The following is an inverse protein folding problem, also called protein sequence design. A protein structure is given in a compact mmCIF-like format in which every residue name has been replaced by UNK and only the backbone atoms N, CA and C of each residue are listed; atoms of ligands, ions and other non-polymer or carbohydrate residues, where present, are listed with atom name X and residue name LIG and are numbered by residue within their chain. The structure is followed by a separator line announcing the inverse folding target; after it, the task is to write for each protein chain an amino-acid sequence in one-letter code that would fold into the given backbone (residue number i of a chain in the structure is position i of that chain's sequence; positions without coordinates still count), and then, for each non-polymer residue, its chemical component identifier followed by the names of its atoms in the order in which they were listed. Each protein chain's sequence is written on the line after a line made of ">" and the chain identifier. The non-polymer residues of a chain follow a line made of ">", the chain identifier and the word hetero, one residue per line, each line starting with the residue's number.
data_IF_418455861442
#
_entry.id   IF_418455861442
#
_cell.length_a   1.000
_cell.length_b   1.000
_cell.length_c   1.000
_cell.angle_alpha   90.00
_cell.angle_beta   90.00
_cell.angle_gamma   90.00
#
_symmetry.space_group_name_H-M   'P 1'
#
loop_
_entity.id
_entity.type
_entity.pdbx_description
1 polymer ?
#
# COMPACT_ATOMS: atom_id res chain seq x y z
N UNK A 1 9.95 7.93 5.01
CA UNK A 1 9.28 6.95 4.27
C UNK A 1 9.53 5.22 5.09
N UNK A 2 8.74 4.72 4.65
CA UNK A 2 9.04 3.29 5.52
C UNK A 2 8.92 2.26 4.27
N UNK A 3 9.80 1.21 4.37
CA UNK A 3 9.52 0.01 3.63
C UNK A 3 9.41 -1.24 4.70
N UNK A 4 8.32 -1.81 3.97
CA UNK A 4 7.83 -3.00 4.76
C UNK A 4 7.65 -4.46 3.97
N UNK A 5 8.02 -5.16 3.74
CA UNK A 5 7.59 -6.52 3.27
C UNK A 5 7.00 -7.39 4.16
N UNK A 6 6.01 -8.29 4.00
CA UNK A 6 5.11 -8.95 4.31
C UNK A 6 5.65 -10.43 3.54
N UNK A 7 6.17 -11.61 4.23
CA UNK A 7 5.90 -12.80 3.37
C UNK A 7 4.78 -14.08 4.01
N UNK A 8 4.05 -14.46 3.06
CA UNK A 8 2.76 -15.03 3.64
C UNK A 8 2.93 -16.36 3.16
N UNK A 9 2.77 -17.53 3.17
CA UNK A 9 2.39 -18.86 2.85
C UNK A 9 0.78 -18.93 2.30
N UNK A 10 0.80 -18.73 0.74
CA UNK A 10 -0.47 -18.92 -0.11
C UNK A 10 -1.30 -20.12 0.28
N UNK A 11 -1.03 -21.10 0.73
CA UNK A 11 -1.93 -22.41 1.47
C UNK A 11 -2.14 -22.12 2.26
N UNK A 12 -1.37 -22.15 3.61
CA UNK A 12 -1.72 -21.91 5.08
C UNK A 12 -2.35 -20.79 5.57
N UNK A 13 -2.34 -19.39 4.97
CA UNK A 13 -2.25 -18.02 4.88
C UNK A 13 -1.45 -17.65 6.43
N UNK A 14 -0.35 -18.12 6.34
CA UNK A 14 0.59 -17.72 7.47
C UNK A 14 1.74 -16.76 7.45
N UNK A 15 2.03 -16.00 8.15
CA UNK A 15 3.31 -15.19 7.87
C UNK A 15 4.48 -16.03 7.92
N UNK A 16 5.22 -15.96 7.10
CA UNK A 16 6.74 -17.11 6.70
C UNK A 16 7.71 -16.13 6.88
N UNK A 17 9.11 -16.75 7.43
CA UNK A 17 10.29 -15.90 7.47
C UNK A 17 11.08 -16.39 6.31
N UNK A 18 11.49 -14.89 5.64
CA UNK A 18 11.87 -15.21 4.08
C UNK A 18 14.16 -15.06 4.15
N UNK A 19 13.96 -15.99 5.92
CA UNK A 19 15.90 -15.36 5.96
C UNK A 19 16.12 -14.16 6.56
N UNK A 20 16.97 -13.52 5.90
CA UNK A 20 17.78 -12.00 5.66
C UNK A 20 17.23 -11.55 4.68
N UNK A 21 16.48 -10.41 4.76
CA UNK A 21 15.46 -9.97 3.50
C UNK A 21 16.63 -8.80 3.57
N UNK A 22 16.72 -8.24 2.33
CA UNK A 22 17.18 -6.46 1.69
C UNK A 22 16.13 -6.14 0.53
N UNK A 23 16.14 -5.18 0.57
CA UNK A 23 15.88 -4.23 -0.33
C UNK A 23 16.90 -2.98 -0.37
N UNK A 24 17.00 -2.31 -1.98
CA UNK A 24 18.14 -1.95 -2.46
C UNK A 24 19.45 -2.40 -1.56
N UNK A 25 19.85 -3.60 -1.39
CA UNK A 25 21.30 -3.72 -0.71
C UNK A 25 20.61 -3.63 0.87
N UNK A 26 19.74 -2.46 1.60
CA UNK A 26 19.70 -2.35 2.58
C UNK A 26 18.76 -3.09 3.20
N UNK A 27 19.33 -3.88 4.57
CA UNK A 27 18.63 -4.96 5.23
C UNK A 27 17.93 -4.34 6.26
N UNK A 28 16.35 -5.32 6.11
CA UNK A 28 14.88 -4.93 6.83
C UNK A 28 15.18 -6.26 7.94
N UNK A 29 14.43 -5.39 9.15
CA UNK A 29 14.95 -6.06 10.52
C UNK A 29 13.25 -6.80 10.51
N UNK A 30 13.61 -7.72 10.63
CA UNK A 30 12.28 -9.02 11.13
C UNK A 30 11.19 -8.20 12.18
N UNK A 31 10.44 -8.29 12.31
CA UNK A 31 9.29 -7.68 13.27
C UNK A 31 8.20 -8.74 13.40
N UNK A 32 8.46 -9.29 14.59
CA UNK A 32 7.55 -10.63 14.74
C UNK A 32 6.75 -10.33 16.04
N UNK A 33 4.93 -9.92 15.80
CA UNK A 33 4.05 -9.80 16.30
C UNK A 33 2.92 -10.90 17.00
N UNK A 34 3.24 -12.10 16.60
CA UNK A 34 2.59 -12.84 16.85
C UNK A 34 2.20 -12.99 18.39
N UNK A 35 2.87 -12.02 19.45
CA UNK A 35 2.46 -12.35 20.79
C UNK A 35 1.27 -11.53 20.95
N UNK A 36 0.76 -10.50 19.67
CA UNK A 36 -0.32 -9.81 19.52
C UNK A 36 -0.86 -10.14 18.76
N UNK A 37 -1.24 -11.35 18.45
CA UNK A 37 -2.08 -12.00 17.20
C UNK A 37 -1.89 -11.46 15.93
N UNK A 38 -0.65 -10.72 16.25
CA UNK A 38 -0.32 -9.92 14.17
C UNK A 38 0.57 -11.48 14.00
N UNK A 39 1.04 -10.87 12.36
CA UNK A 39 2.10 -11.75 11.32
C UNK A 39 3.81 -11.38 11.80
N UNK A 40 4.53 -12.39 10.90
CA UNK A 40 5.67 -11.96 11.26
C UNK A 40 5.87 -11.06 9.77
N UNK A 41 6.79 -9.58 9.92
CA UNK A 41 7.08 -8.89 8.51
C UNK A 41 8.63 -8.25 9.02
N UNK A 42 9.01 -7.75 7.80
CA UNK A 42 10.38 -6.88 7.35
C UNK A 42 9.82 -5.60 7.39
N UNK A 43 10.82 -4.88 8.00
CA UNK A 43 10.55 -3.39 8.13
C UNK A 43 12.05 -2.56 8.02
N UNK A 44 11.85 -1.33 7.52
CA UNK A 44 12.80 -0.63 7.82
C UNK A 44 12.13 0.72 7.64
N UNK A 45 12.29 1.47 8.99
CA UNK A 45 11.60 2.31 9.84
C UNK A 45 12.47 3.50 10.40
N UNK A 46 12.54 4.37 10.07
CA UNK A 46 13.46 5.42 10.69
C UNK A 46 12.96 5.86 12.09
N UNK A 47 13.59 5.87 13.47
CA UNK A 47 13.30 6.46 14.40
C UNK A 47 12.85 8.15 13.98
N UNK A 48 12.05 8.69 14.75
CA UNK A 48 11.05 9.93 14.64
C UNK A 48 12.22 10.79 14.09
N UNK A 49 12.27 11.33 13.46
CA UNK A 49 13.07 12.52 13.18
C UNK A 49 14.24 12.02 12.12
N UNK A 50 14.65 11.16 11.70
CA UNK A 50 15.73 10.41 11.23
C UNK A 50 15.16 9.79 9.80
N UNK A 51 16.00 10.34 8.90
CA UNK A 51 15.97 10.18 7.47
C UNK A 51 16.59 8.36 7.07
N UNK A 52 15.52 7.48 6.51
CA UNK A 52 15.84 6.34 5.87
C UNK A 52 16.91 6.05 4.92
N UNK A 53 17.81 5.74 4.89
CA UNK A 53 18.83 5.56 4.02
C UNK A 53 18.38 4.30 3.10
N UNK A 54 16.95 4.61 2.43
CA UNK A 54 17.18 4.38 1.14
C UNK A 54 16.55 5.16 -0.31
N UNK A 55 17.40 4.66 -1.01
CA UNK A 55 17.67 5.15 -2.32
C UNK A 55 17.04 4.85 -3.51
N UNK A 56 16.10 5.23 -3.76
CA UNK A 56 15.72 5.21 -5.29
C UNK A 56 16.49 5.50 -6.23
N UNK A 57 17.24 4.73 -6.45
CA UNK A 57 18.10 5.53 -7.63
C UNK A 57 17.51 4.34 -8.70
N UNK A 58 17.53 5.12 -9.85
CA UNK A 58 17.11 4.64 -11.30
C UNK A 58 15.46 4.33 -11.19
N UNK A 59 14.59 4.33 -10.60
CA UNK A 59 13.19 3.89 -10.38
C UNK A 59 13.20 2.27 -10.32
N UNK A 60 14.32 1.28 -9.30
CA UNK A 60 13.48 0.27 -9.33
C UNK A 60 13.79 -0.36 -7.89
N UNK A 61 13.34 -1.54 -7.42
CA UNK A 61 13.44 -1.95 -6.28
C UNK A 61 14.00 -3.64 -6.48
N UNK A 62 15.21 -3.17 -5.98
CA UNK A 62 16.21 -4.66 -6.11
C UNK A 62 15.41 -5.89 -4.61
N UNK A 63 14.78 -6.40 -4.45
CA UNK A 63 14.30 -6.85 -3.27
C UNK A 63 14.77 -8.19 -3.32
N UNK A 64 15.73 -9.08 -2.03
CA UNK A 64 16.18 -10.37 -2.21
C UNK A 64 16.34 -10.79 -0.63
N UNK A 65 15.58 -12.14 -0.71
CA UNK A 65 15.38 -12.89 0.30
C UNK A 65 16.11 -13.88 0.00
N UNK A 66 17.08 -14.61 1.37
CA UNK A 66 17.81 -15.51 1.24
C UNK A 66 17.21 -16.68 1.65
N UNK A 67 16.18 -17.07 1.87
CA UNK A 67 15.51 -17.93 2.11
C UNK A 67 15.44 -18.60 3.92
N UNK A 68 14.65 -19.57 3.89
CA UNK A 68 14.60 -20.33 4.82
C UNK A 68 14.03 -21.35 4.58
N UNK A 69 13.85 -22.48 5.89
CA UNK A 69 12.97 -23.67 5.87
C UNK A 69 11.89 -24.09 5.45
N UNK A 70 11.10 -22.66 5.32
CA UNK A 70 9.36 -22.41 4.80
C UNK A 70 9.13 -21.27 3.59
N UNK A 71 10.49 -21.24 2.96
CA UNK A 71 10.74 -19.87 1.78
C UNK A 71 11.78 -19.91 1.45
N UNK A 72 11.49 -20.36 -0.06
CA UNK A 72 13.10 -20.43 -0.78
C UNK A 72 13.66 -18.97 -1.03
N UNK A 73 14.80 -19.08 -1.43
CA UNK A 73 15.33 -17.71 -1.82
C UNK A 73 14.60 -17.79 -2.88
N UNK A 74 14.58 -15.95 -2.59
CA UNK A 74 13.96 -15.39 -3.98
C UNK A 74 15.01 -13.74 -3.83
N UNK A 75 15.49 -13.69 -5.41
CA UNK A 75 15.52 -12.21 -5.77
C UNK A 75 14.81 -11.87 -6.68
N UNK A 76 14.52 -10.44 -6.71
CA UNK A 76 13.72 -9.99 -8.51
C UNK A 76 14.38 -8.66 -7.99
N UNK A 77 13.75 -8.49 -9.61
CA UNK A 77 13.57 -6.53 -9.56
C UNK A 77 12.44 -6.22 -10.06
N UNK A 78 11.69 -5.13 -9.29
CA UNK A 78 10.79 -4.22 -9.48
C UNK A 78 10.59 -2.95 -9.92
N UNK A 79 9.90 -2.64 -11.52
CA UNK A 79 9.97 -1.29 -11.48
C UNK A 79 9.10 -0.30 -10.65
N UNK A 80 9.80 0.41 -9.78
CA UNK A 80 8.78 1.58 -9.17
C UNK A 80 9.64 2.83 -9.36
N UNK A 81 8.21 3.55 -9.43
CA UNK A 81 8.67 5.40 -9.43
C UNK A 81 7.79 6.01 -8.74
N UNK A 82 8.61 6.36 -7.15
CA UNK A 82 7.75 7.19 -6.90
C UNK A 82 7.62 8.05 -7.28
N UNK A 83 5.85 8.41 -7.10
CA UNK A 83 5.12 9.39 -7.73
C UNK A 83 4.35 9.37 -6.39
N UNK A 84 4.10 11.03 -6.08
CA UNK A 84 3.66 11.77 -4.88
C UNK A 84 2.15 11.72 -5.82
N UNK A 85 0.92 11.17 -5.23
CA UNK A 85 -0.18 10.91 -5.67
C UNK A 85 -0.70 12.58 -6.03
N UNK A 86 -0.59 13.70 -5.17
CA UNK A 86 -0.61 14.76 -5.68
C UNK A 86 -2.51 14.96 -5.50
N UNK A 87 -2.85 14.72 -4.79
CA UNK A 87 -4.77 14.48 -4.60
C UNK A 87 -4.94 15.96 -4.98
N UNK A 88 -5.84 16.54 -5.47
CA UNK A 88 -6.53 17.89 -6.12
C UNK A 88 -7.54 18.14 -5.86
N UNK A 89 -8.61 16.90 -5.19
CA UNK A 89 -10.03 17.25 -5.07
C UNK A 89 -10.11 15.63 -4.28
N UNK A 90 -11.04 15.51 -3.10
CA UNK A 90 -11.95 16.49 -2.57
C UNK A 90 -10.34 17.15 -1.69
N UNK A 91 -10.29 18.90 -1.31
CA UNK A 91 -9.13 19.14 -0.49
C UNK A 91 -8.01 18.17 0.47
N UNK A 92 -7.07 17.87 0.64
CA UNK A 92 -6.62 17.03 1.47
C UNK A 92 -6.78 17.92 3.24
N UNK A 93 -6.69 18.87 3.15
CA UNK A 93 -7.11 19.45 4.45
C UNK A 93 -8.74 19.58 5.14
N UNK A 94 -8.67 18.89 5.86
CA UNK A 94 -10.37 18.42 6.20
C UNK A 94 -11.50 19.00 5.29
N UNK A 95 -11.84 17.88 4.12
CA UNK A 95 -12.92 18.25 3.67
C UNK A 95 -13.80 18.32 4.26
N UNK A 96 -15.04 18.99 3.91
CA UNK A 96 -16.79 18.76 4.03
C UNK A 96 -17.54 17.92 2.87
N UNK A 97 -17.39 16.84 3.18
CA UNK A 97 -18.32 15.88 1.81
C UNK A 97 -19.50 15.72 2.29
N UNK A 98 -20.56 15.91 0.88
CA UNK A 98 -22.14 16.06 1.24
C UNK A 98 -22.49 13.89 0.97
N UNK A 99 -22.83 14.01 1.52
CA UNK A 99 -23.53 12.31 1.47
C UNK A 99 -24.70 12.27 0.36
N UNK A 100 -25.22 13.01 0.19
CA UNK A 100 -26.58 13.21 -0.60
C UNK A 100 -25.62 13.73 -2.07
N UNK A 101 -24.63 14.42 -2.36
CA UNK A 101 -23.96 14.55 -3.70
C UNK A 101 -23.19 13.52 -3.98
N UNK A 102 -22.64 12.87 -2.91
CA UNK A 102 -21.17 11.96 -3.36
C UNK A 102 -19.89 13.41 -4.01
N UNK A 103 -19.03 12.32 -3.77
CA UNK A 103 -17.34 13.16 -4.12
C UNK A 103 -16.43 12.79 -5.60
N UNK A 104 -15.86 13.21 -6.11
CA UNK A 104 -14.80 12.88 -7.11
C UNK A 104 -13.51 12.77 -6.43
N UNK A 105 -12.75 12.29 -6.22
CA UNK A 105 -11.67 11.78 -5.90
C UNK A 105 -10.49 12.16 -6.99
N UNK A 106 -9.34 13.53 -7.24
CA UNK A 106 -8.67 13.56 -8.82
C UNK A 106 -7.31 13.69 -7.71
N UNK A 107 -6.65 13.13 -8.70
CA UNK A 107 -4.84 12.84 -8.25
C UNK A 107 -4.36 12.91 -9.62
N UNK A 108 -3.13 13.58 -9.43
CA UNK A 108 -1.47 13.80 -10.28
C UNK A 108 -1.59 12.75 -11.00
N UNK A 109 -1.86 12.16 -12.55
CA UNK A 109 -1.48 11.00 -12.82
C UNK A 109 -0.42 11.35 -14.27
N UNK A 110 0.15 10.05 -14.48
CA UNK A 110 1.18 10.38 -16.04
C UNK A 110 0.42 9.19 -16.46
N UNK A 111 -0.09 9.89 -18.27
CA UNK A 111 -0.53 8.96 -19.11
C UNK A 111 0.89 7.87 -19.51
N UNK A 112 -0.33 6.72 -19.92
CA UNK A 112 0.76 5.92 -20.05
C UNK A 112 0.85 4.63 -18.87
N UNK A 113 0.57 5.31 -17.60
CA UNK A 113 0.77 4.55 -16.08
C UNK A 113 0.00 2.84 -16.26
N UNK A 114 0.68 2.08 -15.91
CA UNK A 114 -0.20 0.87 -15.85
C UNK A 114 -0.64 0.26 -14.35
N UNK A 115 -0.33 1.57 -13.47
CA UNK A 115 -0.28 1.51 -11.72
C UNK A 115 -1.88 1.35 -11.55
N UNK A 116 -2.33 0.44 -10.43
CA UNK A 116 -3.32 0.58 -10.02
C UNK A 116 -3.57 1.06 -8.98
N UNK A 117 -4.73 2.29 -8.73
CA UNK A 117 -4.83 2.80 -7.62
C UNK A 117 -6.05 1.74 -6.73
N UNK A 118 -5.49 1.65 -5.37
CA UNK A 118 -6.49 1.76 -4.47
C UNK A 118 -7.44 2.82 -3.77
N UNK A 119 -8.47 2.80 -3.46
CA UNK A 119 -9.53 3.98 -2.77
C UNK A 119 -9.45 3.15 -1.17
N UNK A 120 -9.28 3.68 -0.47
CA UNK A 120 -10.60 2.88 0.79
C UNK A 120 -10.70 4.03 1.50
N UNK A 121 -12.29 4.66 1.68
CA UNK A 121 -13.00 5.26 2.47
C UNK A 121 -13.78 4.73 3.42
N UNK A 122 -13.47 4.72 4.51
CA UNK A 122 -14.06 3.93 5.69
C UNK A 122 -14.30 5.58 6.72
N UNK A 123 -15.13 5.10 7.47
CA UNK A 123 -15.90 5.68 9.00
C UNK A 123 -15.62 5.06 10.06
N UNK A 124 -15.07 5.26 10.99
CA UNK A 124 -14.83 4.63 12.33
C UNK A 124 -16.31 3.58 13.26
N UNK A 125 -17.53 3.69 12.28
CA UNK A 125 -18.33 2.66 12.67
C UNK A 125 -19.14 1.66 11.84
N UNK A 126 -18.91 2.56 10.53
CA UNK A 126 -20.28 1.76 9.53
C UNK A 126 -19.75 0.84 8.87
N UNK A 127 -17.79 0.70 8.41
CA UNK A 127 -17.25 0.12 7.58
C UNK A 127 -16.73 0.65 6.69
N UNK A 128 -16.25 0.28 5.52
CA UNK A 128 -15.85 1.04 4.51
C UNK A 128 -16.19 0.57 3.10
N UNK A 129 -15.35 1.23 2.41
CA UNK A 129 -15.91 1.21 0.44
C UNK A 129 -13.93 0.89 0.51
N UNK A 130 -13.68 -0.93 -0.33
CA UNK A 130 -12.10 -0.59 -0.75
C UNK A 130 -12.67 -0.29 -2.83
N UNK A 131 -12.22 0.48 -3.36
CA UNK A 131 -12.18 0.40 -5.12
C UNK A 131 -11.16 0.11 -5.58
N UNK A 132 -10.63 -0.42 -6.35
CA UNK A 132 -9.70 -0.73 -7.34
C UNK A 132 -10.11 -0.49 -8.69
N UNK A 133 -9.04 0.85 -9.06
CA UNK A 133 -9.30 1.61 -10.18
C UNK A 133 -7.83 1.80 -11.34
N UNK A 134 -8.25 1.81 -12.33
CA UNK A 134 -6.68 2.00 -13.05
C UNK A 134 -6.35 3.57 -13.00
N UNK A 135 -5.01 3.58 -13.03
CA UNK A 135 -4.63 5.06 -12.61
C UNK A 135 -4.54 6.15 -13.93
N UNK A 136 -5.94 6.55 -13.72
CA UNK A 136 -6.55 7.21 -14.98
C UNK A 136 -6.84 8.90 -14.84
N UNK A 137 -6.33 9.09 -13.24
CA UNK A 137 -6.09 10.40 -12.39
C UNK A 137 -7.66 11.07 -11.56
N UNK A 138 -8.49 9.90 -12.10
CA UNK A 138 -9.69 9.85 -10.91
C UNK A 138 -10.78 9.02 -10.80
N UNK A 139 -11.63 9.45 -9.42
CA UNK A 139 -12.66 7.75 -9.53
C UNK A 139 -13.90 9.09 -8.35
N UNK A 140 -14.97 8.34 -9.16
CA UNK A 140 -16.23 9.35 -8.34
C UNK A 140 -17.09 8.09 -7.44
N UNK A 141 -17.21 8.74 -6.20
CA UNK A 141 -18.27 7.59 -4.77
C UNK A 141 -19.64 8.57 -5.37
N UNK A 142 -20.61 8.05 -5.27
CA UNK A 142 -22.13 8.34 -5.40
C UNK A 142 -22.39 8.58 -3.93
N UNK A 143 -24.12 9.27 -4.21
CA UNK A 143 -24.65 9.41 -2.95
C UNK A 143 -24.91 7.83 -2.27
N UNK A 144 -25.29 6.90 -3.42
CA UNK A 144 -25.24 5.26 -3.37
C UNK A 144 -24.32 4.81 -2.50
N UNK A 145 -22.90 4.98 -2.87
CA UNK A 145 -21.74 4.50 -1.95
C UNK A 145 -21.57 4.93 -1.23
N UNK A 146 -22.17 6.09 -0.76
CA UNK A 146 -21.85 6.47 0.93
C UNK A 146 -23.36 6.27 1.61
N UNK A 147 -24.35 5.46 0.89
CA UNK A 147 -25.61 5.51 1.91
C UNK A 147 -25.58 4.99 3.17
N UNK A 148 -24.58 3.95 3.23
CA UNK A 148 -24.44 3.02 4.69
C UNK A 148 -23.46 3.43 5.97
N UNK A 149 -22.55 5.33 5.11
CA UNK A 149 -21.79 5.98 6.04
C UNK A 149 -22.81 7.21 7.03
N UNK A 150 -21.94 6.82 8.37
CA UNK A 150 -22.74 7.93 8.88
C UNK A 150 -22.46 8.86 8.84
N UNK A 151 -23.05 9.91 9.31
CA UNK A 151 -22.18 11.49 9.06
C UNK A 151 -21.46 11.94 10.29
N UNK A 152 -20.18 12.42 10.01
CA UNK A 152 -18.97 12.64 10.97
C UNK A 152 -17.42 12.32 10.58
N UNK A 153 -16.67 11.83 11.26
CA UNK A 153 -15.50 11.46 10.46
C UNK A 153 -15.62 10.54 9.57
N UNK A 154 -14.73 11.39 8.39
CA UNK A 154 -14.65 10.07 6.98
C UNK A 154 -13.12 10.33 6.95
N UNK A 155 -12.85 8.84 6.74
CA UNK A 155 -11.41 9.08 6.30
C UNK A 155 -11.44 8.43 4.83
N UNK A 156 -10.02 8.58 4.03
CA UNK A 156 -10.28 8.30 2.81
C UNK A 156 -8.43 8.10 2.29
N UNK A 157 -8.25 7.23 2.17
CA UNK A 157 -6.71 6.74 1.91
C UNK A 157 -6.57 6.01 0.70
N UNK A 158 -5.65 6.38 -0.38
CA UNK A 158 -5.41 6.49 -1.58
C UNK A 158 -3.83 6.06 -1.88
N UNK A 159 -4.04 5.12 -2.76
CA UNK A 159 -2.72 4.28 -3.06
C UNK A 159 -2.19 3.84 -4.18
N UNK A 160 -1.29 4.44 -4.68
CA UNK A 160 -1.06 4.24 -6.03
C UNK A 160 0.01 2.95 -5.87
N UNK A 161 -0.39 1.70 -6.93
CA UNK A 161 0.57 0.30 -6.36
C UNK A 161 0.99 0.19 -7.83
N UNK A 162 1.77 -0.06 -8.28
CA UNK A 162 3.03 -1.16 -8.73
C UNK A 162 2.85 -2.76 -8.38
N UNK A 163 2.42 -4.16 -8.79
CA UNK A 163 3.04 -5.19 -8.56
C UNK A 163 3.02 -5.81 -9.47
N UNK A 164 3.83 -6.93 -9.16
CA UNK A 164 4.08 -8.01 -10.20
C UNK A 164 4.33 -8.91 -9.35
N UNK A 165 4.04 -10.43 -10.26
CA UNK A 165 4.31 -12.13 -9.68
C UNK A 165 5.94 -12.31 -9.63
N UNK A 166 6.05 -12.74 -8.65
CA UNK A 166 7.49 -13.41 -8.76
C UNK A 166 7.55 -15.00 -8.44
N UNK A 167 8.29 -16.12 -8.63
CA UNK A 167 8.39 -17.02 -8.78
C UNK A 167 10.13 -17.80 -8.00
N UNK A 168 9.59 -18.44 -6.90
CA UNK A 168 10.50 -18.71 -5.72
C UNK A 168 11.06 -20.17 -6.72
N UNK A 169 12.46 -20.71 -6.33
CA UNK A 169 13.23 -21.95 -6.98
C UNK A 169 12.26 -23.18 -6.89
N UNK A 170 11.05 -22.83 -5.82
CA UNK A 170 10.52 -24.04 -5.54
C UNK A 170 9.09 -23.83 -6.48
N UNK A 171 8.99 -23.15 -7.59
CA UNK A 171 7.86 -22.73 -8.09
C UNK A 171 6.64 -22.12 -7.53
N UNK A 172 6.74 -21.78 -6.11
CA UNK A 172 5.75 -20.69 -5.21
C UNK A 172 5.68 -19.45 -6.02
N UNK A 173 4.34 -19.21 -6.18
CA UNK A 173 4.55 -17.81 -6.97
C UNK A 173 3.88 -16.80 -5.68
N UNK A 174 4.75 -15.71 -5.94
CA UNK A 174 4.32 -14.38 -4.77
C UNK A 174 4.06 -12.66 -5.35
N UNK A 175 3.66 -12.09 -4.90
CA UNK A 175 3.08 -10.85 -4.99
C UNK A 175 4.29 -9.93 -4.43
N UNK A 176 4.58 -9.33 -5.41
CA UNK A 176 5.45 -8.19 -5.36
C UNK A 176 4.59 -7.13 -5.39
N UNK A 177 4.23 -6.11 -4.31
CA UNK A 177 3.69 -4.54 -4.53
C UNK A 177 4.82 -3.59 -3.68
N UNK A 178 4.70 -2.86 -4.67
CA UNK A 178 5.11 -1.15 -4.03
C UNK A 178 4.26 -0.37 -4.44
N UNK A 179 4.09 0.54 -3.35
CA UNK A 179 2.54 1.65 -3.12
C UNK A 179 3.25 2.87 -2.65
N UNK A 180 2.71 3.84 -2.80
CA UNK A 180 2.60 5.48 -1.99
C UNK A 180 1.17 5.18 -1.55
N UNK A 181 1.15 5.88 -0.72
CA UNK A 181 -0.07 6.11 0.31
C UNK A 181 -0.61 7.24 0.61
N UNK A 182 -1.51 8.21 0.99
CA UNK A 182 -1.72 9.51 1.14
C UNK A 182 -3.54 9.35 1.85
N UNK A 183 -3.65 10.05 2.86
CA UNK A 183 -4.75 9.51 4.00
C UNK A 183 -5.04 10.82 4.15
N UNK A 184 -6.58 11.15 3.74
CA UNK A 184 -7.38 12.60 3.69
C UNK A 184 -8.31 12.46 5.08
N UNK A 185 -8.45 13.27 6.13
CA UNK A 185 -9.15 13.34 6.99
C UNK A 185 -10.19 13.95 6.48
N UNK A 186 -11.66 13.83 6.56
CA UNK A 186 -12.42 14.34 6.10
C UNK A 186 -13.85 14.47 6.83
N UNK A 187 -15.02 15.14 6.79
CA UNK A 187 -16.36 15.46 7.26
C UNK A 187 -17.50 14.69 6.31
N UNK A 188 -18.50 13.90 6.46
CA UNK A 188 -19.17 13.68 5.77
C UNK A 188 -20.86 14.11 6.34
N UNK A 189 -21.46 14.91 5.54
CA UNK A 189 -22.38 15.84 6.15
C UNK A 189 -23.97 15.31 5.49
#
# INVERSE_FOLDING_TARGET
>A
MNAEVDLWDTVDLVPVSGGSVTMNGTALSLINMTSYGGGKYYQLSSALGQTVPFSYSGGQLIFSATGSSSFAALADTFAYVNKDMNITSPSIYSPAISKSAGFTLTWGYNSGSTDTIMVNVYDDSSGGIIRMCSDNGSTTFTSTDLASFKTGELHISVSRMSYKYATDGSGRQYVMAAYTDEVIYGSLY
#
